data_IF_715728834523
#
_entry.id   IF_715728834523
#
_cell.length_a   1.000
_cell.length_b   1.000
_cell.length_c   1.000
_cell.angle_alpha   90.00
_cell.angle_beta   90.00
_cell.angle_gamma   90.00
#
_symmetry.space_group_name_H-M   'P 1'
#
loop_
_entity.id
_entity.type
_entity.pdbx_description
1 polymer ?
#
# COMPACT_ATOMS: atom_id res chain seq x y z
N UNK A 1 9.08 1.29 -1.22
CA UNK A 1 8.55 0.14 -0.73
C UNK A 1 9.56 -0.84 0.23
N UNK A 2 8.55 -0.68 1.25
CA UNK A 2 9.27 -2.08 2.11
C UNK A 2 8.74 -3.43 1.61
N UNK A 3 9.80 -4.65 1.20
CA UNK A 3 9.27 -5.83 1.52
C UNK A 3 10.37 -6.58 2.22
N UNK A 4 9.53 -7.38 2.97
CA UNK A 4 10.16 -8.35 4.39
C UNK A 4 10.95 -9.99 2.91
N UNK A 5 12.09 -9.89 3.18
CA UNK A 5 12.23 -10.83 2.03
C UNK A 5 13.65 -11.72 2.71
N UNK A 6 13.77 -13.26 2.68
CA UNK A 6 14.00 -14.10 3.44
C UNK A 6 15.41 -14.65 2.53
N UNK A 7 14.96 -14.66 1.48
CA UNK A 7 16.17 -15.54 0.15
C UNK A 7 16.76 -14.64 -1.03
N UNK A 8 17.68 -14.92 -1.65
CA UNK A 8 17.79 -14.73 -3.01
C UNK A 8 17.12 -14.33 -4.32
N UNK A 9 16.22 -15.35 -4.27
CA UNK A 9 15.31 -15.51 -5.50
C UNK A 9 13.41 -14.55 -4.77
N UNK A 10 13.43 -14.21 -3.26
CA UNK A 10 12.60 -13.18 -3.31
C UNK A 10 13.28 -11.89 -3.32
N UNK A 11 14.02 -11.98 -3.04
CA UNK A 11 14.74 -10.89 -3.66
C UNK A 11 14.80 -10.04 -4.89
N UNK A 12 15.20 -10.88 -5.86
CA UNK A 12 15.07 -10.73 -7.22
C UNK A 12 13.90 -10.43 -7.31
N UNK A 13 12.67 -10.84 -6.96
CA UNK A 13 11.58 -10.82 -7.43
C UNK A 13 10.68 -9.65 -6.93
N UNK A 14 11.80 -9.09 -5.77
CA UNK A 14 10.57 -7.92 -4.95
C UNK A 14 11.43 -6.74 -6.02
N UNK A 15 12.79 -6.82 -6.37
CA UNK A 15 13.54 -5.83 -7.57
C UNK A 15 12.55 -5.81 -8.74
N UNK A 16 12.24 -6.71 -9.57
CA UNK A 16 11.43 -6.91 -10.87
C UNK A 16 10.20 -6.07 -10.52
N UNK A 17 9.41 -6.35 -9.44
CA UNK A 17 8.06 -5.71 -9.54
C UNK A 17 8.77 -4.36 -8.72
N UNK A 18 9.50 -4.14 -8.22
CA UNK A 18 9.52 -2.84 -8.02
C UNK A 18 9.93 -1.96 -9.61
N UNK A 19 10.68 -2.54 -10.12
CA UNK A 19 11.03 -2.16 -11.26
C UNK A 19 9.74 -1.53 -12.59
N UNK A 20 8.82 -3.03 -12.51
CA UNK A 20 7.97 -2.36 -13.10
C UNK A 20 6.80 -1.85 -12.52
N UNK A 21 6.70 -1.52 -11.27
CA UNK A 21 6.17 -0.33 -10.97
C UNK A 21 6.24 0.74 -10.83
N UNK A 22 7.58 1.40 -11.06
CA UNK A 22 8.36 2.39 -11.26
C UNK A 22 8.36 2.17 -13.08
N UNK A 23 8.48 1.47 -13.88
CA UNK A 23 8.31 2.11 -15.67
C UNK A 23 6.70 2.32 -15.51
N UNK A 24 5.85 2.07 -14.58
CA UNK A 24 4.11 2.14 -14.74
C UNK A 24 3.82 3.72 -14.47
N UNK A 25 4.31 4.09 -13.13
CA UNK A 25 3.93 5.08 -12.77
C UNK A 25 4.98 6.50 -13.74
N UNK A 26 6.33 6.10 -14.48
CA UNK A 26 6.87 6.98 -15.28
C UNK A 26 6.28 6.79 -16.28
N UNK A 27 5.52 6.00 -17.21
CA UNK A 27 4.57 5.71 -18.13
C UNK A 27 3.70 6.72 -18.50
N UNK A 28 2.43 6.77 -16.80
CA UNK A 28 1.70 7.84 -16.60
C UNK A 28 1.65 8.78 -16.75
N UNK A 29 3.04 9.52 -16.11
CA UNK A 29 2.76 10.57 -16.03
C UNK A 29 3.78 11.26 -17.54
N UNK A 30 4.42 10.72 -18.45
CA UNK A 30 4.56 11.03 -19.31
C UNK A 30 3.43 10.88 -20.40
N UNK A 31 2.20 10.78 -20.34
CA UNK A 31 1.02 10.60 -20.95
C UNK A 31 0.84 12.22 -21.70
N UNK A 32 0.19 12.46 -22.67
CA UNK A 32 0.09 13.82 -23.45
C UNK A 32 -1.28 14.30 -22.40
N UNK A 33 -1.74 13.69 -21.93
CA UNK A 33 -2.99 14.04 -20.86
C UNK A 33 -2.94 13.96 -19.24
N UNK A 34 -1.43 13.58 -19.05
CA UNK A 34 -1.35 14.00 -17.31
C UNK A 34 -1.85 14.82 -17.05
N UNK A 35 -2.76 15.17 -16.13
CA UNK A 35 -2.52 16.56 -15.15
C UNK A 35 -2.47 16.48 -14.12
N UNK A 36 -1.16 17.54 -13.85
CA UNK A 36 -1.10 18.07 -12.31
C UNK A 36 -1.15 19.08 -11.53
N UNK A 37 -2.66 18.49 -11.20
CA UNK A 37 -3.51 20.09 -10.42
C UNK A 37 -4.12 19.23 -9.47
N UNK A 38 -4.50 20.24 -8.43
CA UNK A 38 -4.69 20.15 -7.02
C UNK A 38 -6.13 18.77 -7.08
N UNK A 39 -6.65 19.43 -8.04
CA UNK A 39 -8.34 18.76 -8.17
C UNK A 39 -7.84 16.97 -8.90
N UNK A 40 -7.13 16.72 -9.40
CA UNK A 40 -6.45 15.89 -9.90
C UNK A 40 -5.91 15.40 -8.61
N UNK A 41 -4.79 15.75 -8.17
CA UNK A 41 -4.49 14.78 -7.09
C UNK A 41 -5.59 14.26 -6.02
N UNK A 42 -6.38 15.67 -5.61
CA UNK A 42 -7.43 15.25 -4.35
C UNK A 42 -8.40 13.89 -5.06
N UNK A 43 -8.65 13.91 -6.30
CA UNK A 43 -9.37 13.03 -6.63
C UNK A 43 -8.89 11.67 -6.67
N UNK A 44 -7.55 11.55 -6.58
CA UNK A 44 -6.32 9.98 -6.53
C UNK A 44 -5.48 9.45 -4.94
N UNK A 45 -6.29 10.26 -4.42
CA UNK A 45 -6.38 10.66 -2.50
C UNK A 45 -7.28 9.91 -1.77
N UNK A 46 -6.57 9.29 -0.91
CA UNK A 46 -7.75 8.46 0.45
C UNK A 46 -7.05 9.52 1.28
N UNK A 47 -7.93 10.60 1.53
CA UNK A 47 -8.05 11.58 2.67
C UNK A 47 -9.46 11.53 3.70
N UNK A 48 -9.61 11.58 5.04
CA UNK A 48 -10.49 11.51 5.52
C UNK A 48 -10.21 10.89 7.12
N UNK A 49 -11.26 10.42 8.03
CA UNK A 49 -11.17 9.61 9.08
C UNK A 49 -10.78 7.74 8.81
N UNK A 50 -10.34 7.27 9.56
CA UNK A 50 -10.70 5.63 9.07
C UNK A 50 -11.63 5.17 8.36
N UNK A 51 -13.28 5.27 9.22
CA UNK A 51 -14.30 4.68 8.81
C UNK A 51 -13.93 5.29 7.19
N UNK A 52 -13.51 6.45 6.89
CA UNK A 52 -13.94 7.08 5.20
C UNK A 52 -12.81 6.43 4.44
N UNK A 53 -11.28 6.17 5.05
CA UNK A 53 -10.17 5.44 4.56
C UNK A 53 -11.27 3.61 4.44
N UNK A 54 -11.11 3.08 5.07
CA UNK A 54 -12.21 1.34 4.98
C UNK A 54 -13.12 1.52 3.98
N UNK A 55 -13.89 2.26 3.54
CA UNK A 55 -14.85 2.55 2.93
C UNK A 55 -14.30 2.68 1.66
N UNK A 56 -13.61 3.59 1.09
CA UNK A 56 -12.61 3.43 -0.17
C UNK A 56 -12.02 2.79 -0.54
N UNK A 57 -11.55 1.94 0.88
CA UNK A 57 -10.26 0.72 0.32
C UNK A 57 -11.34 -0.59 -0.33
N UNK A 58 -12.60 -0.58 0.67
CA UNK A 58 -13.68 -1.43 0.42
C UNK A 58 -14.31 -1.74 -1.17
N UNK A 59 -14.34 -0.35 -1.40
CA UNK A 59 -15.12 0.05 -2.98
C UNK A 59 -13.83 -0.24 -3.80
N UNK A 60 -12.59 -0.36 -3.27
CA UNK A 60 -11.53 -0.77 -4.24
C UNK A 60 -11.65 -2.09 -4.58
N UNK A 61 -11.87 -2.81 -3.35
CA UNK A 61 -11.55 -3.94 -3.55
C UNK A 61 -12.73 -4.73 -4.24
N UNK A 62 -14.15 -4.57 -4.53
CA UNK A 62 -15.45 -4.85 -4.74
C UNK A 62 -15.17 -4.62 -5.93
N UNK A 63 -14.62 -3.74 -6.71
CA UNK A 63 -13.92 -4.07 -8.18
C UNK A 63 -13.03 -4.51 -9.05
N UNK A 64 -12.46 -5.13 -7.66
CA UNK A 64 -11.13 -6.24 -8.05
C UNK A 64 -9.98 -5.59 -7.75
N UNK A 65 -9.67 -5.36 -7.17
CA UNK A 65 -8.39 -4.68 -6.60
C UNK A 65 -7.66 -5.89 -5.72
N UNK A 66 -7.24 -6.23 -5.80
CA UNK A 66 -6.58 -7.19 -4.83
C UNK A 66 -5.33 -6.69 -3.71
N UNK A 67 -4.76 -5.31 -4.42
CA UNK A 67 -3.44 -4.84 -3.73
C UNK A 67 -3.64 -3.43 -3.85
N UNK A 68 -3.26 -2.53 -3.00
CA UNK A 68 -3.07 -1.06 -2.76
C UNK A 68 -1.25 -0.48 -2.75
N UNK A 69 -0.81 0.29 -3.33
CA UNK A 69 0.14 0.65 -2.98
C UNK A 69 -0.13 2.33 -2.20
N UNK A 70 0.29 1.93 -0.79
CA UNK A 70 0.27 2.81 0.01
C UNK A 70 1.82 3.72 -0.18
N UNK A 71 1.35 4.78 -0.30
CA UNK A 71 2.25 6.24 0.09
C UNK A 71 1.84 6.95 1.46
N UNK A 72 2.34 6.92 2.22
CA UNK A 72 2.55 7.56 3.47
C UNK A 72 3.49 8.82 3.38
N UNK A 73 2.91 10.18 2.92
CA UNK A 73 3.47 11.54 3.25
C UNK A 73 3.93 11.61 4.19
N UNK A 74 3.17 11.87 5.01
CA UNK A 74 2.55 11.68 6.70
C UNK A 74 3.69 10.86 7.63
N UNK A 75 4.79 10.14 6.84
CA UNK A 75 5.45 9.61 7.44
C UNK A 75 5.26 8.23 8.25
N UNK A 76 6.06 7.54 9.10
CA UNK A 76 5.58 6.77 9.77
C UNK A 76 4.51 6.57 11.08
N UNK A 77 4.46 8.13 11.95
CA UNK A 77 2.71 8.29 12.26
C UNK A 77 2.02 7.46 11.89
N UNK A 78 1.70 7.98 10.83
CA UNK A 78 0.59 8.28 9.28
C UNK A 78 0.05 6.45 9.48
N UNK A 79 1.12 5.69 9.04
CA UNK A 79 1.70 4.09 8.38
C UNK A 79 1.13 3.83 9.77
N UNK A 80 1.26 3.91 10.85
CA UNK A 80 1.33 3.08 12.18
C UNK A 80 0.18 3.47 13.02
N UNK A 81 -0.75 4.77 12.32
CA UNK A 81 -2.42 4.74 12.41
C UNK A 81 -3.29 4.01 11.31
N UNK A 82 -2.77 3.87 9.97
CA UNK A 82 -3.22 3.16 9.37
C UNK A 82 -3.37 2.05 9.30
N UNK A 83 -2.02 0.90 9.70
CA UNK A 83 -1.97 -0.42 10.20
C UNK A 83 -3.09 -0.88 11.80
N UNK A 84 -2.95 0.14 12.44
CA UNK A 84 -3.70 0.44 13.72
C UNK A 84 -5.29 0.37 13.34
N UNK A 85 -5.68 1.70 12.75
CA UNK A 85 -7.21 2.19 12.97
C UNK A 85 -8.14 1.72 11.61
N UNK A 86 -7.15 1.04 10.58
CA UNK A 86 -7.84 0.44 9.26
C UNK A 86 -7.82 -0.89 8.66
N UNK A 87 -6.38 -1.38 8.82
CA UNK A 87 -6.23 -2.56 8.33
C UNK A 87 -7.06 -3.31 9.03
N UNK A 88 -7.09 -3.65 10.42
CA UNK A 88 -8.13 -4.71 11.24
C UNK A 88 -9.26 -4.82 10.96
N UNK A 89 -10.00 -4.14 9.95
CA UNK A 89 -11.18 -4.18 9.04
C UNK A 89 -10.73 -5.23 7.73
N UNK A 90 -9.68 -5.57 7.31
CA UNK A 90 -9.34 -6.41 6.35
C UNK A 90 -8.78 -7.48 6.82
N UNK A 91 -8.22 -7.81 7.71
CA UNK A 91 -7.31 -9.09 8.42
C UNK A 91 -8.69 -10.13 8.69
N UNK A 92 -9.10 -10.99 7.85
CA UNK A 92 -9.64 -12.32 7.96
C UNK A 92 -8.37 -13.17 8.59
N UNK A 93 -8.81 -13.86 9.50
CA UNK A 93 -7.99 -14.97 10.22
C UNK A 93 -7.20 -14.73 11.50
N UNK A 94 -6.70 -15.65 12.19
CA UNK A 94 -6.45 -15.35 13.64
C UNK A 94 -4.89 -15.00 13.41
N UNK A 95 -4.51 -13.46 14.35
CA UNK A 95 -3.02 -13.00 14.75
C UNK A 95 -2.03 -14.66 14.90
N UNK A 96 -1.66 -14.79 14.21
CA UNK A 96 -0.29 -15.44 14.18
C UNK A 96 0.35 -14.63 15.05
N UNK A 97 0.36 -15.39 16.53
CA UNK A 97 1.09 -14.69 17.74
C UNK A 97 2.43 -15.34 17.09
N UNK A 98 3.59 -14.35 16.97
CA UNK A 98 5.25 -14.62 16.47
C UNK A 98 6.00 -14.83 17.83
N UNK A 99 5.72 -16.04 18.20
CA UNK A 99 6.50 -16.52 19.12
C UNK A 99 8.06 -16.51 19.16
N UNK A 100 8.57 -15.59 19.77
CA UNK A 100 9.76 -15.26 20.29
C UNK A 100 11.26 -16.78 19.99
N UNK A 101 11.98 -16.43 18.74
CA UNK A 101 13.01 -17.80 18.99
C UNK A 101 13.71 -18.04 19.97
N UNK A 102 13.93 -18.94 20.89
CA UNK A 102 14.40 -19.59 21.84
C UNK A 102 16.13 -19.37 21.07
N UNK A 103 16.87 -18.96 22.11
CA UNK A 103 18.47 -18.57 21.72
C UNK A 103 18.29 -19.72 22.78
N UNK A 104 19.12 -20.86 21.65
CA UNK A 104 20.39 -22.09 21.92
C UNK A 104 21.95 -21.74 21.92
#
# INVERSE_FOLDING_TARGET
SVNIVDSASEYEQAIENRMAGRRRTQQLARRPNFQDTREVAEAGTLYGSPDDISAKLQALRDVGAEYVLLNSPGGLPTLRRFAQDVMPSFVSGPRVAVSPKATA
#
